data_IF_721162222533
#
_entry.id   IF_721162222533
#
_cell.length_a   1.000
_cell.length_b   1.000
_cell.length_c   1.000
_cell.angle_alpha   90.00
_cell.angle_beta   90.00
_cell.angle_gamma   90.00
#
_symmetry.space_group_name_H-M   'P 1'
#
loop_
_entity.id
_entity.type
_entity.pdbx_description
1 polymer ?
#
# COMPACT_ATOMS: atom_id res chain seq x y z
N UNK A 1 14.41 -12.85 7.56
CA UNK A 1 14.93 -11.65 7.54
C UNK A 1 14.53 -9.93 7.30
N UNK A 2 13.14 -10.61 6.83
CA UNK A 2 12.65 -9.21 6.49
C UNK A 2 11.81 -8.07 7.96
N UNK A 3 11.24 -9.05 8.38
CA UNK A 3 10.92 -8.72 9.50
C UNK A 3 10.96 -7.98 10.35
N UNK A 4 12.73 -8.30 10.96
CA UNK A 4 13.24 -7.25 11.56
C UNK A 4 13.76 -5.85 11.03
N UNK A 5 13.73 -5.76 10.07
CA UNK A 5 13.86 -3.91 9.10
C UNK A 5 12.65 -3.86 8.50
N UNK A 6 11.55 -3.97 8.77
CA UNK A 6 10.07 -3.75 8.32
C UNK A 6 9.69 -2.98 9.09
N UNK A 7 9.75 -2.64 10.29
CA UNK A 7 9.83 -1.45 10.95
C UNK A 7 10.14 -0.57 10.87
N UNK A 8 12.04 -0.23 10.63
CA UNK A 8 12.90 0.69 10.22
C UNK A 8 12.01 0.93 8.80
N UNK A 9 12.03 -0.03 7.33
CA UNK A 9 11.35 0.41 6.55
C UNK A 9 10.25 1.24 6.50
N UNK A 10 9.31 0.70 7.31
CA UNK A 10 7.84 1.46 7.06
C UNK A 10 8.00 2.81 7.83
N UNK A 11 9.09 3.23 8.63
CA UNK A 11 9.04 4.38 9.41
C UNK A 11 9.58 5.32 8.37
N UNK A 12 10.73 4.92 7.49
CA UNK A 12 11.40 5.67 6.27
C UNK A 12 9.90 5.90 5.52
N UNK A 13 9.38 5.03 5.10
CA UNK A 13 7.95 5.86 4.37
C UNK A 13 7.31 6.51 4.65
N UNK A 14 6.56 6.56 5.45
CA UNK A 14 6.07 6.91 6.67
C UNK A 14 6.42 8.75 6.69
N UNK A 15 7.79 8.70 6.92
CA UNK A 15 8.46 9.70 6.62
C UNK A 15 9.02 10.79 5.74
N UNK A 16 9.14 10.02 4.64
CA UNK A 16 8.93 10.72 3.55
C UNK A 16 7.85 11.08 2.99
N UNK A 17 6.84 10.52 3.51
CA UNK A 17 5.48 10.80 2.64
C UNK A 17 4.96 11.74 3.60
N UNK A 18 5.37 12.12 4.85
CA UNK A 18 4.96 12.93 5.65
C UNK A 18 3.88 12.65 6.35
N UNK A 19 3.30 10.96 6.58
CA UNK A 19 2.18 10.57 6.70
C UNK A 19 1.98 11.14 8.81
N UNK A 20 2.76 11.33 9.30
CA UNK A 20 2.79 11.45 10.75
C UNK A 20 2.02 12.57 10.88
N UNK A 21 2.07 13.76 10.12
CA UNK A 21 1.43 15.34 9.74
C UNK A 21 -0.42 14.68 9.98
N UNK A 22 -0.55 14.08 9.21
CA UNK A 22 -1.78 14.20 8.75
C UNK A 22 -2.36 12.36 9.57
N UNK A 23 -1.91 11.75 10.04
CA UNK A 23 -2.72 10.22 10.70
C UNK A 23 -2.05 9.79 11.60
N UNK A 24 -1.47 10.62 12.46
CA UNK A 24 -0.97 10.58 13.67
C UNK A 24 -1.95 11.00 14.64
N UNK A 25 -2.85 10.63 15.54
CA UNK A 25 -4.12 10.56 16.42
C UNK A 25 -3.44 11.07 17.78
N UNK A 26 -2.07 10.86 18.13
CA UNK A 26 -1.63 11.51 19.30
C UNK A 26 -1.91 12.53 19.28
N UNK A 27 -2.95 13.72 20.09
CA UNK A 27 -3.19 14.99 20.46
C UNK A 27 -1.07 15.55 21.07
N UNK A 28 -0.99 16.56 20.36
CA UNK A 28 0.16 17.53 20.89
C UNK A 28 1.44 16.74 20.51
N UNK A 29 1.37 15.69 19.36
CA UNK A 29 2.74 15.67 19.08
C UNK A 29 3.33 16.65 18.42
N UNK A 30 5.04 16.70 18.62
CA UNK A 30 5.70 17.76 18.00
C UNK A 30 6.70 17.10 16.92
N UNK A 31 6.70 15.77 16.52
CA UNK A 31 7.96 15.46 16.51
C UNK A 31 8.01 15.67 15.02
N UNK A 32 9.44 16.00 14.59
CA UNK A 32 9.57 15.97 12.74
C UNK A 32 9.77 14.89 11.89
N UNK A 33 9.38 13.73 12.54
CA UNK A 33 9.38 12.73 11.96
C UNK A 33 8.62 11.90 12.39
N UNK A 34 8.29 10.09 11.96
CA UNK A 34 7.48 9.36 12.05
C UNK A 34 8.10 8.04 13.03
N UNK A 35 7.35 7.72 14.00
CA UNK A 35 8.49 7.10 15.13
C UNK A 35 8.71 6.02 14.71
N UNK A 36 9.77 5.25 15.57
CA UNK A 36 10.34 4.16 15.50
C UNK A 36 9.26 3.10 16.87
N UNK A 37 8.91 1.95 15.98
CA UNK A 37 8.21 1.01 16.64
C UNK A 37 6.49 1.08 16.41
N UNK A 38 5.64 0.09 17.10
CA UNK A 38 4.14 0.22 16.69
C UNK A 38 4.03 1.11 15.92
N UNK A 39 3.92 2.15 16.96
CA UNK A 39 3.13 3.63 16.49
C UNK A 39 3.16 4.58 15.17
N UNK A 40 4.84 4.36 14.34
CA UNK A 40 5.30 5.23 13.68
C UNK A 40 4.80 4.07 12.66
N UNK A 41 4.87 2.59 11.79
CA UNK A 41 4.08 1.71 11.60
C UNK A 41 2.82 1.97 10.89
N UNK A 42 1.74 2.49 12.15
CA UNK A 42 0.70 3.00 12.04
C UNK A 42 0.28 3.75 10.96
N UNK A 43 1.15 5.04 11.42
CA UNK A 43 1.03 6.52 10.26
C UNK A 43 1.02 5.76 8.87
N UNK A 44 2.47 4.95 8.37
CA UNK A 44 2.24 4.52 7.26
C UNK A 44 1.16 3.42 6.60
N UNK A 45 1.16 2.49 7.38
CA UNK A 45 -0.55 1.52 7.26
C UNK A 45 -1.62 2.48 7.12
N UNK A 46 -1.92 3.53 8.00
CA UNK A 46 -2.77 4.57 7.72
C UNK A 46 -3.13 5.00 6.65
N UNK A 47 -2.11 5.68 6.52
CA UNK A 47 -2.08 6.27 4.95
C UNK A 47 -1.90 5.29 3.40
N UNK A 48 -1.43 4.24 3.98
CA UNK A 48 -1.93 2.83 2.86
C UNK A 48 -3.26 2.62 2.54
N UNK A 49 -4.08 3.04 3.82
CA UNK A 49 -4.96 1.77 4.18
C UNK A 49 -6.04 3.27 3.93
N UNK A 50 -6.39 4.79 4.21
CA UNK A 50 -7.00 5.60 4.03
C UNK A 50 -7.20 6.56 2.28
N UNK A 51 -5.71 6.33 2.25
CA UNK A 51 -5.03 7.61 0.62
C UNK A 51 -5.51 6.39 -0.51
N UNK A 52 -5.87 5.27 -0.18
CA UNK A 52 -6.05 4.21 -1.52
C UNK A 52 -7.44 3.20 -1.38
N UNK A 53 -8.13 3.01 -2.24
CA UNK A 53 -9.26 2.27 -2.63
C UNK A 53 -8.43 0.99 -2.45
N UNK A 54 -9.36 -0.04 -2.23
CA UNK A 54 -8.77 -1.52 -1.82
C UNK A 54 -8.32 -1.94 -3.49
N UNK A 55 -9.06 -1.43 -4.72
CA UNK A 55 -8.02 -1.45 -5.83
C UNK A 55 -6.92 -1.01 -6.01
N UNK A 56 -6.75 0.27 -5.75
CA UNK A 56 -5.14 0.76 -5.74
C UNK A 56 -4.10 0.14 -4.92
N UNK A 57 -4.75 -0.62 -3.76
CA UNK A 57 -3.93 -1.38 -2.79
C UNK A 57 -3.52 -2.54 -4.03
N UNK A 58 -4.68 -2.96 -4.06
CA UNK A 58 -3.98 -4.25 -4.82
C UNK A 58 -2.88 -4.15 -5.94
N UNK A 59 -3.70 -2.66 -6.97
CA UNK A 59 -2.71 -2.60 -7.81
C UNK A 59 -1.13 -2.24 -7.06
N UNK A 60 -1.01 -1.68 -6.40
CA UNK A 60 0.41 -1.18 -6.07
C UNK A 60 1.15 -2.42 -5.47
N UNK A 61 0.48 -3.62 -5.00
CA UNK A 61 0.77 -4.40 -4.44
C UNK A 61 1.31 -5.39 -5.87
N UNK A 62 0.66 -5.38 -6.59
CA UNK A 62 0.91 -6.28 -8.15
C UNK A 62 2.04 -5.63 -8.57
N UNK A 63 2.28 -4.00 -8.86
CA UNK A 63 2.93 -3.19 -9.28
C UNK A 63 4.48 -3.60 -8.81
N UNK A 64 4.64 -4.11 -7.40
CA UNK A 64 5.46 -4.16 -6.36
C UNK A 64 5.92 -5.62 -6.98
N UNK A 65 5.37 -6.14 -6.96
CA UNK A 65 6.01 -7.80 -7.24
C UNK A 65 6.25 -7.92 -9.09
N UNK A 66 6.06 -7.28 -10.09
CA UNK A 66 6.45 -7.33 -11.54
C UNK A 66 7.95 -5.79 -10.99
N UNK A 67 7.50 -5.11 -10.10
CA UNK A 67 9.06 -4.36 -9.89
C UNK A 67 10.44 -5.23 -9.00
N UNK A 68 9.72 -6.22 -8.54
CA UNK A 68 10.87 -7.25 -8.41
C UNK A 68 11.51 -8.53 -8.93
N UNK A 69 10.12 -8.57 -9.79
CA UNK A 69 10.75 -9.37 -11.34
C UNK A 69 11.57 -8.17 -12.48
N UNK A 70 11.92 -7.35 -11.83
CA UNK A 70 12.61 -6.30 -13.20
C UNK A 70 12.23 -5.67 -14.13
N UNK A 71 10.50 -5.35 -13.85
CA UNK A 71 9.78 -4.37 -14.64
C UNK A 71 10.17 -3.16 -14.29
N UNK A 72 10.60 -1.62 -15.19
CA UNK A 72 10.40 -0.60 -14.98
C UNK A 72 8.78 -0.13 -13.82
N UNK A 73 9.45 1.07 -13.14
CA UNK A 73 7.94 1.42 -12.57
C UNK A 73 7.24 2.08 -13.52
N UNK A 74 6.60 2.23 -14.60
CA UNK A 74 5.55 2.56 -15.41
C UNK A 74 5.37 1.08 -15.77
N UNK A 75 5.68 0.33 -16.62
CA UNK A 75 5.57 -0.98 -16.65
C UNK A 75 4.88 -2.07 -16.01
N UNK A 76 5.43 -1.78 -14.32
CA UNK A 76 4.87 -2.31 -13.68
C UNK A 76 3.74 -1.84 -12.95
N UNK A 77 3.32 -0.72 -13.58
CA UNK A 77 2.54 0.15 -13.15
C UNK A 77 0.86 -0.29 -13.88
N UNK A 78 1.41 -0.12 -15.50
CA UNK A 78 0.13 -0.34 -16.37
C UNK A 78 -0.19 -1.68 -16.39
N UNK A 79 0.82 -2.99 -15.94
CA UNK A 79 0.71 -4.46 -16.36
C UNK A 79 -0.19 -4.73 -14.70
N UNK A 80 0.00 -4.13 -13.95
CA UNK A 80 -0.34 -4.34 -12.45
C UNK A 80 -2.11 -3.95 -12.37
N UNK A 81 -2.43 -2.87 -12.81
CA UNK A 81 -3.77 -2.36 -13.53
C UNK A 81 -4.67 -2.76 -14.52
N UNK A 82 -4.23 -3.45 -15.54
CA UNK A 82 -4.31 -4.87 -16.11
C UNK A 82 -4.76 -6.00 -15.67
N UNK A 83 -4.02 -6.33 -14.72
CA UNK A 83 -3.81 -7.56 -14.36
C UNK A 83 -5.04 -7.44 -13.17
N UNK A 84 -5.61 -6.13 -12.81
CA UNK A 84 -6.84 -6.17 -11.70
C UNK A 84 -7.63 -5.96 -12.11
N UNK A 85 -7.78 -5.24 -13.65
CA UNK A 85 -8.97 -5.01 -14.16
C UNK A 85 -9.29 -6.20 -14.96
N UNK A 86 -8.58 -7.51 -14.96
CA UNK A 86 -8.81 -8.77 -15.56
C UNK A 86 -9.41 -9.58 -14.72
N UNK A 87 -8.87 -9.50 -13.83
CA UNK A 87 -9.31 -10.29 -11.91
C UNK A 87 -10.80 -10.30 -11.85
N UNK A 88 -10.94 -8.81 -11.89
CA UNK A 88 -12.03 -8.06 -11.44
C UNK A 88 -13.40 -8.58 -12.41
N UNK A 89 -13.00 -8.10 -13.74
CA UNK A 89 -14.05 -9.22 -14.99
C UNK A 89 -14.41 -10.49 -14.67
N UNK A 90 -13.19 -11.34 -13.85
CA UNK A 90 -13.68 -12.75 -13.74
C UNK A 90 -14.52 -13.24 -13.04
N UNK A 91 -14.36 -12.33 -11.69
CA UNK A 91 -15.30 -12.11 -10.38
C UNK A 91 -16.53 -11.61 -10.53
N UNK A 92 -16.45 -10.58 -11.66
CA UNK A 92 -18.03 -10.73 -11.84
C UNK A 92 -19.00 -11.37 -12.69
N UNK A 93 -18.02 -11.97 -13.97
CA UNK A 93 -18.31 -13.23 -14.65
C UNK A 93 -19.18 -14.63 -13.98
N UNK A 94 -18.21 -14.53 -13.11
CA UNK A 94 -18.48 -15.71 -12.23
C UNK A 94 -19.84 -15.35 -10.82
N UNK A 95 -19.75 -14.38 -10.60
CA UNK A 95 -21.30 -13.75 -9.75
C UNK A 95 -22.33 -14.15 -10.12
N UNK A 96 -22.35 -13.49 -12.05
CA UNK A 96 -23.71 -13.77 -12.56
C UNK A 96 -23.85 -15.10 -12.87
N UNK A 97 -22.87 -15.85 -13.14
CA UNK A 97 -23.26 -17.47 -13.35
C UNK A 97 -24.14 -18.18 -12.02
N UNK A 98 -23.34 -17.54 -10.18
CA UNK A 98 -24.01 -18.25 -9.52
C UNK A 98 -25.26 -17.51 -8.81
N UNK A 99 -25.55 -16.53 -9.85
CA UNK A 99 -27.24 -16.33 -9.39
C UNK A 99 -28.51 -16.67 -10.65
N UNK A 100 -28.12 -17.35 -10.76
CA UNK A 100 -29.18 -18.80 -11.40
C UNK A 100 -29.34 -19.79 -10.94
#
# INVERSE_FOLDING_TARGET
RHERERPIMLRSIATKLEAWRYFCQMPGCRRAQACVGPHGEQCAFTFLRIGFSDEERATLKEALVLRLAGASPDEAWYEAERRIARHKAQIEAIALRGAW
#
